data_IF_625912793899
#
_entry.id   IF_625912793899
#
_cell.length_a   1.000
_cell.length_b   1.000
_cell.length_c   1.000
_cell.angle_alpha   90.00
_cell.angle_beta   90.00
_cell.angle_gamma   90.00
#
_symmetry.space_group_name_H-M   'P 1'
#
loop_
_entity.id
_entity.type
_entity.pdbx_description
1 polymer ?
#
# COMPACT_ATOMS: atom_id res chain seq x y z
N UNK A 1 -11.11 -18.29 -24.82
CA UNK A 1 -10.41 -18.86 -23.29
C UNK A 1 -10.98 -18.29 -22.84
N UNK A 2 -11.50 -18.57 -21.30
CA UNK A 2 -12.34 -17.23 -20.77
C UNK A 2 -10.78 -17.09 -19.87
N UNK A 3 -10.82 -15.74 -18.90
CA UNK A 3 -9.96 -15.11 -18.28
C UNK A 3 -9.99 -15.03 -17.26
N UNK A 4 -8.86 -15.73 -16.65
CA UNK A 4 -9.19 -15.82 -15.39
C UNK A 4 -8.42 -14.96 -14.45
N UNK A 5 -9.08 -14.20 -13.23
CA UNK A 5 -8.42 -12.91 -12.70
C UNK A 5 -8.53 -13.30 -11.10
N UNK A 6 -7.03 -13.94 -10.64
CA UNK A 6 -7.06 -13.85 -9.14
C UNK A 6 -6.80 -12.50 -7.93
N UNK A 7 -7.21 -12.14 -7.02
CA UNK A 7 -7.48 -11.08 -6.66
C UNK A 7 -7.15 -12.15 -5.03
N UNK A 8 -6.26 -10.96 -4.46
CA UNK A 8 -5.79 -10.62 -2.85
C UNK A 8 -5.77 -9.97 -2.41
N UNK A 9 -6.23 -10.04 -1.17
CA UNK A 9 -6.58 -9.00 0.14
C UNK A 9 -5.49 -8.10 0.07
N UNK A 10 -3.94 -8.86 0.16
CA UNK A 10 -2.45 -8.22 0.43
C UNK A 10 -1.69 -9.30 -0.20
N UNK A 11 -0.56 -8.10 -0.32
CA UNK A 11 0.65 -9.31 -1.24
C UNK A 11 1.67 -8.55 -0.16
N UNK A 12 3.35 -9.35 0.44
CA UNK A 12 4.61 -8.60 0.83
C UNK A 12 5.70 -10.09 0.71
N UNK A 13 6.66 -9.44 0.24
CA UNK A 13 7.72 -9.86 -0.27
C UNK A 13 8.83 -9.77 0.66
N UNK A 14 10.11 -10.52 0.58
CA UNK A 14 11.04 -10.86 1.40
C UNK A 14 10.87 -10.67 2.57
N UNK A 15 11.81 -9.78 3.63
CA UNK A 15 11.91 -10.08 4.91
C UNK A 15 10.74 -9.41 5.40
N UNK A 16 9.63 -8.60 4.77
CA UNK A 16 8.37 -7.85 5.51
C UNK A 16 7.71 -8.99 5.79
N UNK A 17 7.43 -10.20 5.17
CA UNK A 17 6.59 -11.66 5.78
C UNK A 17 6.74 -12.03 7.08
N UNK A 18 8.14 -11.19 7.91
CA UNK A 18 8.63 -11.69 8.88
C UNK A 18 8.42 -11.50 9.96
N UNK A 19 7.28 -10.00 9.93
CA UNK A 19 6.97 -9.15 10.55
C UNK A 19 5.72 -10.09 11.54
N UNK A 20 5.79 -10.37 12.86
CA UNK A 20 4.85 -10.55 13.73
C UNK A 20 3.87 -9.77 14.66
N UNK A 21 4.15 -8.51 14.78
CA UNK A 21 3.44 -7.78 15.03
C UNK A 21 1.91 -7.49 14.57
N UNK A 22 0.87 -7.66 14.95
CA UNK A 22 -0.80 -7.52 14.46
C UNK A 22 -1.31 -6.16 14.00
N UNK A 23 -1.35 -5.90 12.92
CA UNK A 23 -2.44 -4.70 12.39
C UNK A 23 -3.74 -4.75 13.66
N UNK A 24 -3.16 -2.81 13.95
CA UNK A 24 -4.59 -3.17 15.21
C UNK A 24 -5.82 -2.94 14.62
N UNK A 25 -5.58 -2.47 13.10
CA UNK A 25 -6.98 -2.25 12.15
C UNK A 25 -7.82 -1.01 12.67
N UNK A 26 -7.25 -0.13 13.06
CA UNK A 26 -7.44 1.28 13.45
C UNK A 26 -6.90 2.54 12.60
N UNK A 27 -7.56 3.79 12.59
CA UNK A 27 -7.35 4.83 11.95
C UNK A 27 -6.13 5.87 12.41
N UNK A 28 -5.34 5.25 13.51
CA UNK A 28 -4.32 5.71 13.90
C UNK A 28 -3.11 5.29 13.31
N UNK A 29 -2.18 5.83 12.94
CA UNK A 29 -0.88 5.65 12.60
C UNK A 29 -0.17 4.50 12.88
N UNK A 30 0.49 3.55 12.66
CA UNK A 30 1.06 1.81 13.55
C UNK A 30 1.74 2.44 14.22
N UNK A 31 1.17 1.53 15.55
CA UNK A 31 2.03 1.82 17.16
C UNK A 31 3.84 1.90 16.74
N UNK A 32 4.26 1.24 16.10
CA UNK A 32 5.41 1.28 15.75
C UNK A 32 5.59 2.14 14.24
N UNK A 33 6.45 2.57 14.08
CA UNK A 33 6.61 3.51 13.00
C UNK A 33 7.35 2.69 11.93
N UNK A 34 8.31 1.49 12.72
CA UNK A 34 8.99 0.72 11.84
C UNK A 34 9.16 -0.77 12.77
N UNK A 35 9.35 -1.89 11.55
CA UNK A 35 8.92 -2.95 12.25
C UNK A 35 10.15 -3.67 12.66
N UNK A 36 10.21 -4.84 13.12
CA UNK A 36 12.26 -5.65 13.59
C UNK A 36 11.69 -7.10 12.99
N UNK A 37 12.39 -7.54 12.84
CA UNK A 37 12.68 -9.07 12.52
C UNK A 37 14.33 -9.77 12.89
N UNK A 38 13.71 -10.56 13.12
CA UNK A 38 15.12 -11.53 13.35
C UNK A 38 15.86 -12.22 12.38
N UNK A 39 16.81 -12.19 11.52
CA UNK A 39 17.71 -12.47 10.83
C UNK A 39 18.89 -13.05 11.44
N UNK A 40 18.45 -14.53 10.62
CA UNK A 40 19.56 -15.60 11.39
C UNK A 40 20.75 -15.08 10.22
N UNK A 41 22.12 -14.87 10.89
CA UNK A 41 23.36 -14.59 9.99
C UNK A 41 24.11 -15.76 9.62
N UNK A 42 24.85 -16.23 9.08
CA UNK A 42 25.13 -17.78 9.15
C UNK A 42 27.02 -17.20 8.37
N UNK A 43 27.56 -17.20 9.73
CA UNK A 43 29.21 -16.75 9.20
C UNK A 43 30.20 -17.74 9.03
N UNK A 44 30.42 -17.72 8.10
CA UNK A 44 31.34 -18.77 7.30
C UNK A 44 32.89 -18.06 7.41
N UNK A 45 33.55 -18.65 8.12
CA UNK A 45 35.17 -18.46 8.43
C UNK A 45 36.18 -19.13 8.18
N UNK A 46 36.93 -19.45 7.48
CA UNK A 46 37.59 -20.45 6.98
C UNK A 46 38.28 -21.12 8.84
N UNK A 47 38.86 -22.63 8.59
CA UNK A 47 39.08 -23.17 9.97
C UNK A 47 38.17 -22.81 11.10
N UNK A 48 37.00 -22.25 10.83
CA UNK A 48 36.16 -22.66 12.49
C UNK A 48 34.94 -22.96 12.03
N UNK A 49 33.94 -23.44 12.79
CA UNK A 49 32.57 -23.86 13.47
C UNK A 49 31.72 -22.99 12.39
N UNK A 50 30.60 -23.69 11.91
CA UNK A 50 29.98 -22.52 11.03
C UNK A 50 28.70 -22.35 12.18
N UNK A 51 29.07 -20.57 12.47
CA UNK A 51 27.90 -19.77 13.93
C UNK A 51 26.67 -19.79 12.73
N UNK A 52 25.94 -19.85 13.85
CA UNK A 52 24.35 -19.22 13.28
C UNK A 52 24.20 -18.16 14.40
N UNK A 53 24.13 -16.55 13.88
CA UNK A 53 24.28 -15.32 14.57
C UNK A 53 22.89 -14.91 14.51
N UNK A 54 21.76 -14.81 15.35
CA UNK A 54 20.34 -14.01 15.56
C UNK A 54 20.77 -13.00 15.25
N UNK A 55 20.39 -11.74 14.55
CA UNK A 55 21.09 -10.24 14.93
C UNK A 55 19.36 -9.84 14.77
N UNK A 56 18.69 -8.95 15.50
CA UNK A 56 17.18 -8.36 15.51
C UNK A 56 17.57 -7.17 14.39
N UNK A 57 17.05 -7.06 13.24
CA UNK A 57 17.10 -5.98 12.01
C UNK A 57 15.86 -4.74 11.70
N UNK A 58 16.15 -3.44 11.88
CA UNK A 58 14.83 -3.00 11.94
C UNK A 58 14.61 -2.83 10.47
N UNK A 59 13.54 -2.62 10.29
CA UNK A 59 12.99 -2.43 8.52
C UNK A 59 12.22 -1.09 8.08
N UNK A 60 12.24 -0.48 6.85
CA UNK A 60 11.94 0.80 6.85
C UNK A 60 10.31 0.59 7.13
N UNK A 61 9.82 1.66 7.30
CA UNK A 61 8.64 2.21 7.82
C UNK A 61 7.87 3.13 6.67
N UNK A 62 6.14 3.10 7.00
CA UNK A 62 6.04 4.69 6.31
C UNK A 62 6.56 5.87 5.70
N UNK A 63 7.65 6.39 7.33
CA UNK A 63 7.90 7.35 7.78
C UNK A 63 9.38 7.84 7.02
N UNK A 64 9.87 6.32 6.22
CA UNK A 64 10.80 6.81 5.72
C UNK A 64 10.84 7.07 4.42
N UNK A 65 9.62 6.96 3.74
CA UNK A 65 9.69 7.05 2.39
C UNK A 65 9.56 8.45 2.10
N UNK A 66 10.37 8.97 1.54
CA UNK A 66 10.32 10.53 0.77
C UNK A 66 9.60 10.74 -0.48
N UNK A 67 9.60 9.52 -1.37
CA UNK A 67 8.44 9.75 -2.43
C UNK A 67 7.85 8.43 -3.17
N UNK A 68 7.23 8.26 -4.26
CA UNK A 68 7.41 7.37 -5.13
C UNK A 68 7.75 7.66 -6.25
N UNK A 69 8.10 6.71 -7.09
CA UNK A 69 8.97 7.29 -8.54
C UNK A 69 7.44 7.10 -9.13
N UNK A 70 7.86 7.47 -10.84
CA UNK A 70 6.39 7.87 -11.09
C UNK A 70 5.95 6.83 -11.97
N UNK A 71 6.89 6.05 -12.49
CA UNK A 71 6.89 4.80 -13.31
C UNK A 71 6.27 3.55 -12.43
N UNK A 72 6.18 3.56 -11.05
CA UNK A 72 5.49 2.80 -10.62
C UNK A 72 4.23 2.64 -10.36
N UNK A 73 3.81 3.85 -10.93
CA UNK A 73 2.46 4.05 -11.17
C UNK A 73 2.13 3.76 -12.77
N UNK A 74 1.29 2.40 -12.87
CA UNK A 74 0.53 2.12 -14.51
C UNK A 74 -0.34 2.91 -14.74
N UNK A 75 -1.08 3.16 -13.93
CA UNK A 75 -2.61 4.08 -14.08
C UNK A 75 -3.05 4.91 -13.72
N UNK A 76 -4.16 6.05 -13.42
CA UNK A 76 -5.12 6.60 -12.93
C UNK A 76 -6.14 6.60 -13.24
N UNK A 77 -7.43 6.19 -12.44
CA UNK A 77 -8.71 6.50 -13.05
C UNK A 77 -9.50 7.36 -11.88
N UNK A 78 -9.88 8.01 -12.16
CA UNK A 78 -9.68 9.17 -13.62
C UNK A 78 -8.54 9.13 -13.86
N UNK A 79 -8.51 9.28 -15.35
CA UNK A 79 -6.82 9.94 -15.84
C UNK A 79 -7.26 11.62 -15.64
N UNK A 80 -5.91 12.47 -15.53
CA UNK A 80 -6.00 13.72 -14.52
C UNK A 80 -6.39 14.66 -15.96
N UNK A 81 -7.54 15.64 -14.96
CA UNK A 81 -8.21 16.40 -16.02
C UNK A 81 -9.65 16.06 -16.82
N UNK A 82 -10.10 14.78 -16.21
CA UNK A 82 -11.36 14.23 -17.00
C UNK A 82 -12.53 14.64 -15.34
N UNK A 83 -13.52 14.96 -16.14
CA UNK A 83 -14.78 15.58 -15.15
C UNK A 83 -15.96 14.92 -15.41
N UNK A 84 -16.01 14.49 -16.39
CA UNK A 84 -17.00 13.22 -16.99
C UNK A 84 -16.94 11.64 -16.46
N UNK A 85 -15.92 11.13 -15.23
CA UNK A 85 -16.06 10.15 -14.85
C UNK A 85 -17.54 9.10 -14.15
N UNK A 86 -17.32 7.88 -14.70
CA UNK A 86 -18.67 7.07 -14.57
C UNK A 86 -18.64 7.15 -12.86
N UNK A 87 -19.90 7.84 -12.19
CA UNK A 87 -20.14 8.20 -10.69
C UNK A 87 -20.40 6.61 -10.39
N UNK A 88 -20.54 5.16 -10.88
CA UNK A 88 -20.57 3.99 -10.29
C UNK A 88 -19.37 3.29 -10.02
N UNK A 89 -18.07 4.13 -10.34
CA UNK A 89 -17.10 3.43 -10.37
C UNK A 89 -16.27 4.57 -8.85
N UNK A 90 -15.25 3.63 -8.14
CA UNK A 90 -13.87 4.22 -7.67
C UNK A 90 -12.85 4.79 -8.08
N UNK A 91 -12.51 6.21 -7.63
CA UNK A 91 -11.25 6.47 -8.34
C UNK A 91 -9.79 5.12 -7.43
N UNK A 92 -8.97 5.13 -8.35
CA UNK A 92 -8.12 4.30 -8.32
C UNK A 92 -6.81 4.82 -8.73
N UNK A 93 -5.93 4.15 -8.19
CA UNK A 93 -4.11 4.07 -8.93
C UNK A 93 -3.77 2.55 -8.75
N UNK A 94 -3.30 2.11 -10.27
CA UNK A 94 -2.81 1.20 -10.28
C UNK A 94 -1.34 1.20 -10.76
N UNK A 95 -0.62 0.33 -9.93
CA UNK A 95 0.59 0.37 -9.29
C UNK A 95 1.43 -0.66 -10.29
N UNK A 96 2.61 -0.77 -10.46
CA UNK A 96 3.32 -1.80 -11.31
C UNK A 96 3.59 -3.22 -10.35
N UNK A 97 4.13 -2.50 -9.26
CA UNK A 97 4.77 -3.59 -8.20
C UNK A 97 3.48 -3.75 -7.50
N UNK A 98 3.20 -5.03 -6.86
CA UNK A 98 2.12 -5.66 -6.38
C UNK A 98 2.02 -5.38 -4.88
N UNK A 99 3.30 -5.67 -4.46
CA UNK A 99 3.59 -5.46 -2.80
C UNK A 99 3.71 -3.77 -2.39
N UNK A 100 3.86 -2.86 -3.42
CA UNK A 100 3.72 -1.48 -2.95
C UNK A 100 3.25 -1.16 -1.91
N UNK A 101 2.07 -0.81 -2.54
CA UNK A 101 0.50 -0.26 -0.82
C UNK A 101 0.86 -1.05 0.00
N UNK A 102 1.43 -2.66 0.52
CA UNK A 102 2.30 -2.79 1.87
C UNK A 102 4.01 -2.91 1.88
N UNK A 103 3.98 -2.50 1.28
CA UNK A 103 5.67 -3.03 1.21
C UNK A 103 5.97 -2.62 2.68
N UNK A 104 5.62 -1.11 2.81
CA UNK A 104 6.26 -0.49 4.04
C UNK A 104 5.07 -0.50 5.57
N UNK A 105 4.64 -1.35 5.27
CA UNK A 105 3.68 -1.83 6.71
C UNK A 105 4.06 -2.75 7.78
N UNK A 106 4.46 -1.71 8.66
CA UNK A 106 5.23 -2.22 9.91
C UNK A 106 4.21 -3.24 10.47
N UNK A 107 3.39 -3.89 10.50
CA UNK A 107 2.26 -4.86 10.92
C UNK A 107 2.40 -6.35 9.91
N UNK A 108 1.87 -7.27 10.84
CA UNK A 108 1.17 -8.16 10.19
C UNK A 108 -0.32 -8.38 9.87
N UNK A 109 -0.65 -8.68 9.16
CA UNK A 109 -2.44 -9.22 8.84
C UNK A 109 -3.16 -9.96 10.14
N UNK A 110 -4.11 -9.11 10.89
CA UNK A 110 -4.91 -8.95 11.15
C UNK A 110 -5.46 -10.64 11.61
N UNK A 111 -5.61 -11.87 11.55
CA UNK A 111 -6.23 -12.96 11.44
C UNK A 111 -5.14 -13.77 10.18
N UNK A 112 -4.73 -12.91 9.68
CA UNK A 112 -4.05 -13.26 8.34
C UNK A 112 -4.73 -12.90 7.23
N UNK A 113 -5.92 -12.48 7.13
CA UNK A 113 -6.55 -11.80 6.12
C UNK A 113 -6.36 -10.25 5.99
N UNK A 114 -6.80 -9.68 7.16
CA UNK A 114 -6.52 -8.28 6.71
C UNK A 114 -5.04 -7.24 7.36
N UNK A 115 -4.65 -6.79 5.88
CA UNK A 115 -3.91 -6.11 6.24
C UNK A 115 -3.44 -4.74 5.89
N UNK A 116 -3.66 -3.70 6.70
CA UNK A 116 -4.05 -1.77 6.22
C UNK A 116 -2.78 -1.56 5.21
N UNK A 117 -2.78 -0.84 4.11
CA UNK A 117 -1.75 -0.28 3.04
C UNK A 117 -1.11 0.63 3.70
N UNK A 118 0.02 1.17 3.47
CA UNK A 118 0.97 2.38 4.23
C UNK A 118 0.58 3.45 3.32
N UNK A 119 -0.01 3.76 2.30
CA UNK A 119 -0.47 4.59 1.27
C UNK A 119 -2.19 4.43 1.44
N UNK A 120 -2.75 5.72 1.11
CA UNK A 120 -3.73 5.83 0.96
C UNK A 120 -4.16 6.97 -0.12
N UNK A 121 -5.60 6.85 -0.55
CA UNK A 121 -5.84 7.80 -2.34
C UNK A 121 -6.58 8.65 -1.47
N UNK A 122 -6.37 9.76 -1.63
CA UNK A 122 -7.49 10.82 -0.99
C UNK A 122 -7.90 11.40 -2.10
N UNK A 123 -9.09 11.83 -2.70
CA UNK A 123 -9.95 12.72 -3.68
C UNK A 123 -10.80 13.61 -3.51
N UNK A 124 -10.44 15.48 -4.09
CA UNK A 124 -10.79 16.31 -2.94
C UNK A 124 -10.98 17.09 -4.10
N UNK A 125 -11.81 17.83 -3.97
CA UNK A 125 -12.81 19.21 -5.06
C UNK A 125 -11.85 20.76 -4.54
N UNK A 126 -12.07 21.67 -5.60
CA UNK A 126 -10.86 22.96 -4.97
C UNK A 126 -11.97 23.42 -3.97
N UNK A 127 -12.67 23.26 -3.20
CA UNK A 127 -12.99 24.19 -1.86
C UNK A 127 -12.56 23.36 -0.79
N UNK A 128 -12.27 22.13 -1.01
CA UNK A 128 -12.10 21.20 0.12
C UNK A 128 -10.47 21.14 0.86
N UNK A 129 -9.50 21.53 0.30
CA UNK A 129 -8.33 21.94 0.33
C UNK A 129 -7.82 22.92 -0.14
N UNK A 130 -6.35 23.35 0.49
CA UNK A 130 -5.34 24.51 0.75
C UNK A 130 -4.25 23.53 0.53
N UNK A 131 -3.22 24.18 -0.89
CA UNK A 131 -2.11 23.94 -1.06
C UNK A 131 -1.13 24.84 -0.35
N UNK A 132 -0.42 24.38 0.99
CA UNK A 132 0.20 25.33 1.37
C UNK A 132 1.68 25.53 0.67
N UNK A 133 2.57 26.27 0.55
CA UNK A 133 3.95 26.22 0.25
C UNK A 133 4.56 25.46 1.60
N UNK A 134 5.49 24.56 0.92
CA UNK A 134 6.63 24.02 2.26
C UNK A 134 6.74 24.99 3.34
N UNK A 135 7.26 24.92 4.82
CA UNK A 135 7.65 25.76 5.36
C UNK A 135 9.62 25.44 5.64
N UNK A 136 9.92 26.69 5.44
CA UNK A 136 11.40 26.73 5.02
C UNK A 136 12.07 25.25 5.02
N UNK A 137 12.92 24.68 4.35
CA UNK A 137 13.45 23.68 4.23
C UNK A 137 13.14 22.40 3.42
N UNK A 138 11.55 22.13 3.90
CA UNK A 138 11.00 20.61 3.33
C UNK A 138 10.68 20.89 1.69
N UNK A 139 11.44 19.79 0.85
CA UNK A 139 10.45 19.44 -0.05
C UNK A 139 8.84 19.16 -0.38
N UNK A 140 8.56 18.82 0.17
CA UNK A 140 7.21 18.22 0.39
C UNK A 140 5.86 18.86 0.29
N UNK A 141 5.21 19.04 -0.77
CA UNK A 141 3.87 19.89 -1.04
C UNK A 141 3.36 19.29 0.50
N UNK A 142 2.68 20.50 1.10
CA UNK A 142 1.70 20.11 2.16
C UNK A 142 0.23 20.64 1.44
N UNK A 143 -1.05 19.61 1.84
CA UNK A 143 -2.31 19.88 1.67
C UNK A 143 -2.93 20.01 2.97
N UNK A 144 -3.48 20.78 2.98
CA UNK A 144 -4.57 21.51 4.43
C UNK A 144 -5.78 20.83 3.79
N UNK A 145 -6.32 19.73 4.45
CA UNK A 145 -8.17 19.20 3.99
C UNK A 145 -8.67 19.68 5.37
N UNK A 146 -9.48 20.68 5.19
CA UNK A 146 -10.29 22.16 5.56
C UNK A 146 -11.31 21.04 6.75
N UNK A 147 -11.15 21.37 8.08
CA UNK A 147 -11.90 20.71 8.97
C UNK A 147 -13.62 20.24 8.75
N UNK A 148 -14.02 20.81 7.82
CA UNK A 148 -15.48 20.20 7.41
C UNK A 148 -15.31 18.98 6.58
N UNK A 149 -14.32 18.92 6.11
CA UNK A 149 -14.19 17.77 5.11
C UNK A 149 -13.12 16.36 6.15
N UNK A 150 -12.87 16.62 6.96
CA UNK A 150 -11.08 15.48 7.72
C UNK A 150 -12.03 13.75 7.32
N UNK A 151 -13.04 13.90 7.67
CA UNK A 151 -13.72 13.11 7.47
C UNK A 151 -13.67 12.20 6.16
N UNK A 152 -13.31 12.53 4.79
CA UNK A 152 -13.00 12.12 3.88
C UNK A 152 -11.89 11.60 3.28
N UNK A 153 -10.61 11.82 4.22
CA UNK A 153 -9.44 11.41 4.15
C UNK A 153 -9.34 10.49 4.60
N UNK A 154 -10.40 9.14 5.33
CA UNK A 154 -9.98 8.24 5.82
C UNK A 154 -11.33 7.34 5.86
N UNK A 155 -11.78 6.00 4.87
CA UNK A 155 -12.58 5.50 5.17
C UNK A 155 -12.91 5.09 7.22
N UNK A 156 -13.91 4.26 7.52
CA UNK A 156 -14.03 3.95 8.99
C UNK A 156 -12.87 3.36 8.92
N UNK A 157 -12.80 3.17 10.36
CA UNK A 157 -11.00 2.43 10.32
C UNK A 157 -10.72 0.54 10.42
N UNK A 158 -12.14 0.20 10.59
CA UNK A 158 -12.05 -1.29 10.13
C UNK A 158 -12.27 -1.61 8.97
N UNK A 159 -12.06 -0.32 7.65
CA UNK A 159 -12.41 -0.96 6.53
C UNK A 159 -11.24 -0.36 5.74
N UNK A 160 -10.07 0.45 6.44
CA UNK A 160 -9.19 0.80 5.47
C UNK A 160 -8.27 0.01 5.10
N UNK A 161 -7.98 -1.39 5.43
CA UNK A 161 -7.58 -2.80 4.70
C UNK A 161 -8.09 -2.75 3.24
N UNK A 162 -9.29 -2.39 2.69
CA UNK A 162 -10.27 -3.30 1.89
C UNK A 162 -10.34 -2.42 0.82
N UNK A 163 -9.22 -1.31 0.89
CA UNK A 163 -9.65 -0.79 -0.46
C UNK A 163 -8.06 -0.09 -1.41
N UNK A 164 -7.37 -1.53 -0.85
CA UNK A 164 -6.21 -1.83 -1.88
C UNK A 164 -6.48 -3.59 -1.80
N UNK A 165 -5.91 -3.78 -3.03
CA UNK A 165 -5.64 -5.05 -3.81
C UNK A 165 -4.79 -5.54 -4.57
N UNK A 166 -4.43 -7.15 -4.65
CA UNK A 166 -3.35 -7.33 -5.63
C UNK A 166 -4.32 -7.84 -6.59
N UNK A 167 -4.06 -7.63 -8.09
CA UNK A 167 -4.74 -8.28 -9.09
C UNK A 167 -3.62 -9.16 -9.86
N UNK A 168 -4.00 -10.82 -10.28
CA UNK A 168 -3.01 -11.67 -10.88
C UNK A 168 -3.68 -12.12 -11.93
N UNK A 169 -3.32 -11.64 -13.70
CA UNK A 169 -3.60 -12.07 -14.88
C UNK A 169 -2.62 -13.29 -15.23
N UNK A 170 -2.87 -14.24 -14.32
CA UNK A 170 -2.58 -15.86 -15.57
C UNK A 170 -3.39 -16.58 -14.96
N UNK A 171 -4.25 -17.70 -16.26
CA UNK A 171 -4.90 -18.04 -16.42
C UNK A 171 -4.28 -19.96 -16.32
N UNK A 172 -2.83 -19.85 -16.14
CA UNK A 172 -2.43 -21.10 -15.71
C UNK A 172 -2.08 -21.28 -14.05
N UNK A 173 -2.17 -21.05 -13.38
CA UNK A 173 -2.57 -21.12 -11.98
C UNK A 173 -3.48 -21.55 -11.89
N UNK A 174 -3.23 -22.92 -10.87
CA UNK A 174 -3.89 -23.72 -10.24
C UNK A 174 -4.07 -23.37 -8.58
N UNK A 175 -5.32 -22.76 -8.46
CA UNK A 175 -5.40 -22.13 -7.04
C UNK A 175 -6.75 -23.10 -6.47
N UNK A 176 -6.68 -24.30 -6.96
CA UNK A 176 -7.92 -25.05 -5.83
C UNK A 176 -7.34 -25.37 -4.81
N UNK A 177 -6.00 -25.65 -4.60
CA UNK A 177 -5.30 -26.01 -3.09
C UNK A 177 -4.87 -24.76 -2.22
N UNK A 178 -5.98 -24.17 -1.51
CA UNK A 178 -5.75 -22.94 -0.52
C UNK A 178 -4.58 -23.30 -0.10
N UNK A 179 -3.96 -24.60 0.21
CA UNK A 179 -2.60 -24.17 1.10
C UNK A 179 -0.90 -24.01 0.25
N UNK A 180 -1.32 -24.19 -0.75
CA UNK A 180 -0.30 -23.81 -1.89
C UNK A 180 -0.79 -22.77 -2.48
N UNK A 181 -1.65 -22.26 -2.11
CA UNK A 181 -1.95 -20.85 -3.20
C UNK A 181 -0.77 -19.74 -2.86
N UNK A 182 -0.52 -19.66 -1.74
CA UNK A 182 0.64 -18.33 -1.52
C UNK A 182 2.11 -18.20 -2.36
N UNK A 183 2.30 -19.98 -2.48
CA UNK A 183 3.68 -20.94 -3.32
C UNK A 183 3.20 -20.50 -4.46
N UNK A 184 2.41 -20.65 -5.20
CA UNK A 184 2.02 -20.92 -6.89
C UNK A 184 1.61 -19.47 -7.54
N UNK A 185 1.19 -18.43 -6.62
CA UNK A 185 1.30 -16.63 -7.00
C UNK A 185 2.73 -16.39 -6.88
N UNK A 186 3.43 -16.46 -5.83
CA UNK A 186 5.17 -16.50 -5.92
C UNK A 186 5.50 -16.22 -6.98
N UNK A 187 5.35 -17.92 -7.11
CA UNK A 187 6.13 -18.54 -8.69
C UNK A 187 5.77 -18.18 -9.69
N UNK A 188 4.63 -17.59 -10.16
CA UNK A 188 3.90 -17.12 -10.98
C UNK A 188 4.75 -15.46 -11.01
N UNK A 189 4.54 -14.87 -10.05
CA UNK A 189 5.49 -13.94 -10.57
C UNK A 189 6.63 -13.44 -10.20
N UNK A 190 7.49 -14.44 -9.83
CA UNK A 190 8.66 -14.74 -9.98
C UNK A 190 9.05 -15.20 -11.68
N UNK A 191 8.08 -16.17 -11.96
CA UNK A 191 8.56 -16.03 -13.68
C UNK A 191 7.90 -15.22 -14.70
N UNK A 192 6.95 -14.43 -14.35
CA UNK A 192 6.49 -13.50 -15.07
C UNK A 192 5.73 -12.26 -14.18
N UNK A 193 6.97 -11.05 -13.67
CA UNK A 193 6.12 -10.01 -13.35
C UNK A 193 4.84 -9.29 -13.71
N UNK A 194 5.27 -9.05 -14.75
CA UNK A 194 3.95 -8.73 -15.94
C UNK A 194 2.32 -9.40 -15.76
N UNK A 195 1.98 -10.22 -15.06
CA UNK A 195 1.37 -10.98 -14.41
C UNK A 195 0.43 -10.05 -13.31
N UNK A 196 1.28 -9.67 -12.48
CA UNK A 196 1.06 -8.97 -11.19
C UNK A 196 0.71 -7.33 -11.19
N UNK A 197 -0.49 -6.90 -10.80
CA UNK A 197 -0.03 -5.46 -10.28
C UNK A 197 -1.36 -5.13 -8.96
N UNK A 198 -1.28 -3.99 -8.40
CA UNK A 198 -1.69 -3.65 -7.07
C UNK A 198 -2.98 -2.59 -7.41
N UNK A 199 -3.65 -2.12 -6.73
CA UNK A 199 -4.59 -1.20 -7.19
C UNK A 199 -4.88 -0.58 -5.68
N UNK A 200 -5.03 0.34 -5.44
CA UNK A 200 -5.34 1.25 -4.21
C UNK A 200 -6.86 2.16 -4.81
N UNK A 201 -7.36 1.84 -3.90
CA UNK A 201 -8.76 2.96 -4.32
C UNK A 201 -9.18 3.87 -3.11
N UNK A 202 -9.97 4.77 -3.89
CA UNK A 202 -10.76 5.79 -2.77
C UNK A 202 -12.47 5.75 -2.70
N UNK A 203 -12.09 5.48 -0.96
CA UNK A 203 -13.58 4.93 -1.42
C UNK A 203 -14.51 6.22 -1.43
N UNK A 204 -14.41 7.59 -2.23
CA UNK A 204 -15.60 8.39 -2.61
C UNK A 204 -16.24 8.31 -3.93
N UNK A 205 -17.30 8.32 -4.09
CA UNK A 205 -18.58 8.41 -4.92
C UNK A 205 -17.85 9.71 -5.62
N UNK A 206 -18.09 10.02 -6.90
CA UNK A 206 -17.63 10.82 -7.65
C UNK A 206 -18.57 11.53 -8.15
N UNK A 207 -18.70 12.94 -8.25
CA UNK A 207 -20.11 13.48 -8.75
C UNK A 207 -19.72 13.92 -10.43
N UNK A 208 -20.83 13.76 -10.96
CA UNK A 208 -20.47 14.17 -12.65
C UNK A 208 -20.21 15.58 -12.56
N UNK A 209 -19.54 15.75 -13.73
CA UNK A 209 -19.20 17.46 -14.30
C UNK A 209 -18.09 18.00 -13.26
N UNK A 210 -17.90 17.53 -12.55
CA UNK A 210 -16.76 17.93 -11.55
C UNK A 210 -15.45 17.66 -11.52
N UNK A 211 -14.78 18.75 -10.99
CA UNK A 211 -13.06 18.96 -11.05
C UNK A 211 -12.71 18.41 -9.92
N UNK A 212 -12.04 17.04 -9.81
CA UNK A 212 -11.48 16.51 -8.80
C UNK A 212 -9.90 16.67 -8.12
N UNK A 213 -9.56 16.46 -7.86
CA UNK A 213 -7.83 16.30 -7.13
C UNK A 213 -7.52 15.04 -6.51
N UNK A 214 -6.79 14.24 -6.87
CA UNK A 214 -6.39 13.08 -6.16
C UNK A 214 -5.09 13.21 -5.52
N UNK A 215 -4.75 12.99 -4.49
CA UNK A 215 -3.21 12.93 -3.77
C UNK A 215 -3.40 11.37 -2.97
N UNK A 216 -2.02 10.94 -3.26
CA UNK A 216 -1.45 9.43 -2.72
C UNK A 216 -0.40 10.06 -1.30
N UNK A 217 -1.42 9.84 -0.80
CA UNK A 217 -0.54 10.08 0.98
C UNK A 217 -0.04 8.76 1.71
N UNK A 218 0.84 8.49 2.43
CA UNK A 218 1.60 7.70 3.52
C UNK A 218 0.40 7.89 4.76
N UNK A 219 0.38 6.63 5.12
CA UNK A 219 -0.55 6.62 6.56
C UNK A 219 0.56 6.43 7.57
N UNK A 220 0.88 7.47 8.00
CA UNK A 220 1.93 7.80 8.78
C UNK A 220 1.94 8.97 9.53
N UNK A 221 2.75 9.31 10.54
CA UNK A 221 3.04 10.32 11.39
C UNK A 221 3.04 11.42 11.11
N UNK A 222 4.22 11.26 10.36
CA UNK A 222 5.07 12.29 9.11
C UNK A 222 3.98 12.51 8.14
N UNK A 223 3.28 12.02 7.44
CA UNK A 223 2.39 11.96 6.37
C UNK A 223 1.18 12.55 6.60
N UNK A 224 0.40 11.84 7.70
CA UNK A 224 -0.97 12.82 8.11
C UNK A 224 -0.27 13.91 9.96
N UNK A 225 -0.78 14.99 9.68
CA UNK A 225 -0.79 15.66 10.97
C UNK A 225 -2.28 16.46 11.26
N UNK A 226 -2.65 16.31 12.50
CA UNK A 226 -3.45 17.58 12.65
C UNK A 226 -2.62 18.88 12.91
N UNK A 227 -3.63 19.45 12.58
CA UNK A 227 -2.94 20.72 12.51
C UNK A 227 -4.10 22.01 13.45
#
# INVERSE_FOLDING_TARGET
>A
MASSYTFLPWLRRGLAKKITEPDPLTNAPASTPNASVMVGVKLLADDLEKQTILHQTTLLGPGDIIGIERDAIVKTEPRAGIVNFEPTYFPYIEFYEEDLPWRYTPAQAAKGIRLRPWLALIVLEAPEFERKNPVSGGSNRVVLVKSAFQSLVFPPSDQTWAWAHVQVNDNTLDLSDLSKRDIAIGDALTRNPNVGSSRLLCPRRLRPNTQYYAFLIPRSKKGVSQV
#
